data_IF_026638362213
#
_entry.id   IF_026638362213
#
_cell.length_a   1.000
_cell.length_b   1.000
_cell.length_c   1.000
_cell.angle_alpha   90.00
_cell.angle_beta   90.00
_cell.angle_gamma   90.00
#
_symmetry.space_group_name_H-M   'P 1'
#
loop_
_entity.id
_entity.type
_entity.pdbx_description
1 polymer ?
#
# COMPACT_ATOMS: atom_id res chain seq x y z
N UNK A 1 -1.29 17.95 11.30
CA UNK A 1 -1.59 17.52 11.02
C UNK A 1 -2.48 16.57 10.41
N UNK A 2 -2.60 16.70 10.41
CA UNK A 2 -2.92 15.94 10.16
C UNK A 2 -3.47 15.72 9.67
N UNK A 3 -3.58 15.24 9.88
CA UNK A 3 -3.75 15.41 8.70
C UNK A 3 -5.10 15.04 8.74
N UNK A 4 -5.55 15.53 7.42
CA UNK A 4 -7.01 15.06 7.40
C UNK A 4 -7.04 14.52 5.82
N UNK A 5 -5.80 13.88 5.63
CA UNK A 5 -5.65 13.10 4.20
C UNK A 5 -6.13 11.69 4.58
N UNK A 6 -6.55 11.26 5.49
CA UNK A 6 -6.66 9.71 5.71
C UNK A 6 -8.34 9.88 5.11
N UNK A 7 -8.55 11.07 5.05
CA UNK A 7 -9.61 11.22 3.89
C UNK A 7 -10.13 11.39 3.00
N UNK A 8 -9.23 11.26 2.09
CA UNK A 8 -8.82 11.50 0.69
C UNK A 8 -8.77 10.25 -0.34
N UNK A 9 -9.35 10.19 -1.37
CA UNK A 9 -9.32 9.32 -2.14
C UNK A 9 -8.09 9.63 -3.29
N UNK A 10 -6.97 8.70 -3.00
CA UNK A 10 -5.92 9.27 -4.27
C UNK A 10 -6.32 8.53 -5.20
N UNK A 11 -6.22 9.04 -6.52
CA UNK A 11 -5.96 8.53 -7.53
C UNK A 11 -4.92 8.86 -8.49
N UNK A 12 -4.83 8.38 -9.97
CA UNK A 12 -3.94 8.65 -11.28
C UNK A 12 -3.80 10.40 -11.24
N UNK A 13 -4.96 11.05 -11.13
CA UNK A 13 -4.43 12.88 -11.01
C UNK A 13 -4.30 13.18 -9.97
N UNK A 14 -3.85 12.15 -8.71
CA UNK A 14 -3.32 12.79 -7.72
C UNK A 14 -1.20 12.86 -8.12
N UNK A 15 -1.55 11.79 -8.43
CA UNK A 15 0.09 11.42 -8.56
C UNK A 15 0.61 12.23 -9.72
N UNK A 16 -0.09 13.08 -10.56
CA UNK A 16 -0.08 13.46 -11.90
C UNK A 16 0.31 15.04 -11.80
N UNK A 17 -0.55 15.58 -10.24
CA UNK A 17 -0.74 16.61 -10.07
C UNK A 17 1.09 17.10 -8.77
N UNK A 18 1.13 15.71 -8.05
CA UNK A 18 2.61 15.99 -7.42
C UNK A 18 3.30 15.88 -8.29
N UNK A 19 3.59 15.32 -9.39
CA UNK A 19 4.98 15.45 -9.60
C UNK A 19 5.30 16.90 -10.80
N UNK A 20 3.86 17.42 -10.90
CA UNK A 20 3.59 18.48 -11.61
C UNK A 20 3.70 19.56 -10.96
N UNK A 21 3.85 19.58 -9.68
CA UNK A 21 3.97 20.61 -8.40
C UNK A 21 5.61 20.31 -7.96
N UNK A 22 6.31 18.96 -8.44
CA UNK A 22 7.66 18.80 -7.98
C UNK A 22 7.34 18.14 -6.52
N UNK A 23 6.01 17.82 -6.07
CA UNK A 23 6.43 17.65 -4.66
C UNK A 23 6.40 15.93 -4.48
N UNK A 24 7.14 15.59 -3.34
CA UNK A 24 6.93 13.77 -3.25
C UNK A 24 5.53 13.67 -3.01
N UNK A 25 5.78 12.46 -2.64
CA UNK A 25 4.56 11.20 -1.94
C UNK A 25 5.28 9.78 -1.17
N UNK A 26 4.89 9.44 -0.38
CA UNK A 26 5.34 8.17 0.45
C UNK A 26 4.69 7.09 -0.25
N UNK A 27 5.74 5.92 -0.44
CA UNK A 27 5.05 4.37 -0.56
C UNK A 27 5.39 3.81 0.22
N UNK A 28 5.01 2.79 0.73
CA UNK A 28 5.62 1.74 1.63
C UNK A 28 5.10 0.32 1.19
N UNK A 29 5.31 -1.04 2.00
CA UNK A 29 4.52 -2.16 1.41
C UNK A 29 3.55 -2.12 2.77
N UNK A 30 2.83 -2.99 2.71
CA UNK A 30 1.69 -3.73 3.60
C UNK A 30 1.61 -4.99 3.23
N UNK A 31 1.14 -6.14 3.85
CA UNK A 31 -0.03 -7.09 3.75
C UNK A 31 -0.63 -7.37 4.39
N UNK A 32 -1.20 -6.61 4.82
CA UNK A 32 -2.47 -6.79 5.84
C UNK A 32 -3.30 -5.44 6.26
N UNK A 33 -4.46 -5.56 6.92
CA UNK A 33 -5.64 -4.84 7.13
C UNK A 33 -5.18 -3.82 7.91
N UNK A 34 -4.58 -4.16 9.19
CA UNK A 34 -4.47 -2.99 9.94
C UNK A 34 -3.22 -2.43 10.27
N UNK A 35 -2.22 -2.88 9.15
CA UNK A 35 -0.88 -1.63 9.14
C UNK A 35 -1.61 -0.92 7.47
N UNK A 36 -1.78 -1.49 6.97
CA UNK A 36 -3.22 -0.24 5.69
C UNK A 36 -3.47 0.87 6.29
N UNK A 37 -4.24 0.46 7.20
CA UNK A 37 -5.18 1.20 8.07
C UNK A 37 -4.11 2.64 8.48
N UNK A 38 -2.97 1.75 9.43
CA UNK A 38 -2.90 2.78 9.81
C UNK A 38 -1.80 3.40 9.39
N UNK A 39 -0.96 3.25 7.74
CA UNK A 39 -0.38 4.22 6.74
C UNK A 39 -1.23 4.92 5.88
N UNK A 40 -2.66 4.48 6.17
CA UNK A 40 -3.68 5.80 5.13
C UNK A 40 -3.63 6.61 6.51
N UNK A 41 -4.01 6.35 7.67
CA UNK A 41 -3.86 7.31 8.81
C UNK A 41 -2.81 8.29 8.54
N UNK A 42 -1.66 7.73 8.47
CA UNK A 42 -0.49 8.61 8.17
C UNK A 42 -0.05 9.10 7.22
N UNK A 43 -1.22 8.89 6.06
CA UNK A 43 -1.04 10.07 4.91
C UNK A 43 -0.32 9.74 3.50
N UNK A 44 -0.16 7.41 3.83
CA UNK A 44 1.10 7.05 2.88
C UNK A 44 -0.09 7.01 1.53
N UNK A 45 0.05 7.67 0.78
CA UNK A 45 -0.64 7.67 -0.44
C UNK A 45 -0.79 6.67 -1.62
N UNK A 46 0.30 5.36 -1.57
CA UNK A 46 0.71 4.35 -2.68
C UNK A 46 1.21 3.31 -1.36
N UNK A 47 0.47 1.97 -1.52
CA UNK A 47 0.77 0.83 -0.93
C UNK A 47 1.01 -0.15 -2.09
N UNK A 48 2.02 -0.91 -1.96
CA UNK A 48 2.53 -2.02 -2.58
C UNK A 48 2.27 -3.41 -1.95
N UNK A 49 1.76 -3.77 -2.42
CA UNK A 49 1.02 -5.29 -2.47
C UNK A 49 2.14 -6.46 -3.15
N UNK A 50 3.65 -6.72 -3.15
CA UNK A 50 4.47 -7.48 -3.78
C UNK A 50 5.00 -8.85 -3.53
N UNK A 51 5.45 -9.63 -4.11
CA UNK A 51 6.10 -11.14 -3.91
C UNK A 51 7.13 -10.80 -2.34
N UNK A 52 8.07 -9.82 -2.24
CA UNK A 52 7.92 -9.92 -1.18
C UNK A 52 7.44 -10.89 0.37
N UNK A 53 6.26 -10.45 -0.06
CA UNK A 53 5.34 -11.34 1.19
C UNK A 53 5.89 -13.33 1.43
N UNK A 54 6.35 -13.34 0.20
CA UNK A 54 6.95 -14.99 -0.03
C UNK A 54 8.02 -14.97 1.38
N UNK A 55 9.05 -13.86 1.36
CA UNK A 55 9.95 -14.10 1.98
C UNK A 55 9.35 -13.36 3.97
N UNK A 56 8.90 -12.49 3.73
CA UNK A 56 8.46 -11.47 5.11
C UNK A 56 7.51 -12.24 5.36
N UNK A 57 6.35 -13.11 5.04
CA UNK A 57 5.29 -13.66 5.95
C UNK A 57 5.32 -15.06 5.50
N UNK A 58 5.30 -15.18 4.51
CA UNK A 58 5.62 -16.96 4.32
C UNK A 58 6.76 -17.53 5.01
N UNK A 59 8.12 -16.45 4.97
CA UNK A 59 9.23 -17.18 5.13
C UNK A 59 10.23 -17.94 4.31
N UNK A 60 9.71 -17.84 3.24
CA UNK A 60 10.44 -18.48 1.93
C UNK A 60 12.01 -18.07 2.01
N UNK A 61 13.10 -18.86 1.13
CA UNK A 61 14.24 -17.84 0.89
C UNK A 61 14.50 -16.67 -0.31
N UNK A 62 13.30 -17.07 -1.26
CA UNK A 62 13.21 -16.38 -2.13
C UNK A 62 11.76 -16.06 -2.38
N UNK A 63 11.21 -15.24 -3.52
CA UNK A 63 9.98 -14.96 -3.77
C UNK A 63 9.34 -15.95 -5.28
N UNK A 64 10.20 -16.92 -5.73
CA UNK A 64 9.72 -17.93 -6.45
C UNK A 64 8.66 -18.87 -6.25
N UNK A 65 8.35 -19.10 -5.17
CA UNK A 65 7.72 -19.61 -4.62
C UNK A 65 6.02 -19.18 -4.63
N UNK A 66 5.83 -17.89 -4.52
CA UNK A 66 4.81 -17.12 -4.58
C UNK A 66 4.01 -17.43 -5.50
N UNK A 67 2.48 -17.54 -5.50
CA UNK A 67 1.49 -17.70 -6.33
C UNK A 67 0.38 -16.39 -6.54
N UNK A 68 -0.18 -16.40 -7.72
CA UNK A 68 -0.98 -15.09 -7.82
C UNK A 68 -2.15 -15.03 -6.81
N UNK A 69 -2.25 -16.45 -6.20
CA UNK A 69 -3.24 -16.27 -5.33
C UNK A 69 -2.95 -15.87 -4.24
N UNK A 70 -1.57 -16.04 -4.18
CA UNK A 70 -0.59 -15.16 -2.67
C UNK A 70 -0.79 -14.14 -2.98
N UNK A 71 -0.71 -13.29 -3.71
CA UNK A 71 -0.92 -12.20 -3.96
C UNK A 71 -2.32 -11.13 -4.34
N UNK A 72 -3.46 -12.27 -4.68
CA UNK A 72 -4.54 -11.88 -4.37
C UNK A 72 -5.07 -11.58 -3.35
N UNK A 73 -4.94 -12.48 -2.43
CA UNK A 73 -5.34 -12.87 -1.22
C UNK A 73 -5.16 -11.73 -0.06
N UNK A 74 -3.55 -11.49 0.00
CA UNK A 74 -2.74 -10.38 0.81
C UNK A 74 -3.32 -9.33 -0.06
N UNK A 75 -3.98 -9.00 -1.26
CA UNK A 75 -4.59 -7.35 -2.29
C UNK A 75 -6.00 -7.25 -1.44
N UNK A 76 -6.55 -8.65 -0.67
CA UNK A 76 -7.63 -8.26 -0.28
C UNK A 76 -7.89 -7.57 0.96
N UNK A 77 -6.75 -8.33 1.38
CA UNK A 77 -6.25 -7.64 2.99
C UNK A 77 -5.68 -6.40 3.23
N UNK A 78 -5.62 -5.95 2.39
CA UNK A 78 -4.58 -4.41 1.99
C UNK A 78 -6.19 -3.49 2.09
N UNK A 79 -7.13 -4.11 0.96
CA UNK A 79 -8.13 -3.55 0.64
C UNK A 79 -9.17 -3.34 1.57
N UNK A 80 -9.24 -3.90 2.61
CA UNK A 80 -9.72 -3.96 3.48
C UNK A 80 -9.61 -2.92 4.69
N UNK A 81 -8.03 -2.99 4.82
CA UNK A 81 -7.92 -1.76 5.36
C UNK A 81 -7.41 -0.17 5.20
N UNK A 82 -7.41 -0.04 3.39
CA UNK A 82 -7.53 0.83 2.71
C UNK A 82 -8.10 2.00 3.42
N UNK A 83 -8.18 3.13 3.46
CA UNK A 83 -8.77 4.27 3.17
C UNK A 83 -8.82 5.38 2.33
N UNK A 84 -7.96 4.75 1.27
CA UNK A 84 -7.97 6.09 0.43
C UNK A 84 -6.73 5.78 -0.35
N UNK A 85 -5.79 5.07 -0.14
CA UNK A 85 -4.57 5.06 -1.03
C UNK A 85 -4.44 4.33 -2.29
#
# INVERSE_FOLDING_TARGET
>A
MAKSQSNKIVSLQTFRDLKQKGEKFAALTSYEATLSSMMCDAGIELILVGDSLGMVIQGHDSTVPVSMEDILYHLRCVKSGNKGA
#
